data_IF_653940639450
#
_entry.id   IF_653940639450
#
_cell.length_a   1.000
_cell.length_b   1.000
_cell.length_c   1.000
_cell.angle_alpha   90.00
_cell.angle_beta   90.00
_cell.angle_gamma   90.00
#
_symmetry.space_group_name_H-M   'P 1'
#
loop_
_entity.id
_entity.type
_entity.pdbx_description
1 polymer ?
#
# COMPACT_ATOMS: atom_id res chain seq x y z
N UNK A 1 7.23 37.74 32.85
CA UNK A 1 6.62 37.09 33.60
C UNK A 1 5.82 36.68 32.62
N UNK A 2 5.40 35.76 32.11
CA UNK A 2 5.84 34.46 32.22
C UNK A 2 5.19 33.62 30.66
N UNK A 3 6.73 32.91 30.14
CA UNK A 3 6.71 31.98 28.59
C UNK A 3 6.72 30.96 29.18
N UNK A 4 5.09 29.91 28.64
CA UNK A 4 5.23 28.70 28.66
C UNK A 4 4.69 28.13 27.53
N UNK A 5 5.71 27.80 26.40
CA UNK A 5 5.52 26.96 25.53
C UNK A 5 5.53 25.70 26.27
N UNK A 6 4.23 24.97 26.11
CA UNK A 6 4.04 23.58 25.49
C UNK A 6 5.27 23.00 24.49
N UNK A 7 6.40 22.75 24.91
CA UNK A 7 6.93 21.43 24.28
C UNK A 7 6.67 20.49 24.38
N UNK A 8 5.57 20.37 23.24
CA UNK A 8 5.38 18.77 23.25
C UNK A 8 6.69 17.68 23.03
N UNK A 9 7.42 17.32 23.80
CA UNK A 9 8.51 16.66 23.61
C UNK A 9 8.41 15.16 22.65
N UNK A 10 8.54 15.72 21.42
CA UNK A 10 8.69 14.65 20.24
C UNK A 10 9.46 13.74 20.35
N UNK A 11 10.81 14.04 20.78
CA UNK A 11 12.12 13.19 21.03
C UNK A 11 11.77 12.07 21.39
N UNK A 12 10.73 11.65 22.69
CA UNK A 12 10.54 10.74 23.15
C UNK A 12 9.84 9.29 22.34
N UNK A 13 9.49 9.73 21.20
CA UNK A 13 8.23 8.70 20.41
C UNK A 13 9.02 8.10 19.34
N UNK A 14 10.36 7.97 19.25
CA UNK A 14 11.46 7.14 18.67
C UNK A 14 12.35 6.63 18.79
N UNK A 15 12.77 5.62 18.43
CA UNK A 15 13.67 5.23 18.07
C UNK A 15 14.19 3.34 19.03
N UNK A 16 13.21 3.50 20.40
CA UNK A 16 13.92 2.39 21.35
C UNK A 16 13.34 0.87 21.07
N UNK A 17 12.52 0.46 20.19
CA UNK A 17 11.50 -0.91 20.23
C UNK A 17 12.72 -1.61 19.16
N UNK A 18 13.68 -2.02 19.34
CA UNK A 18 14.17 -3.33 19.04
C UNK A 18 14.62 -4.82 19.42
N UNK A 19 14.15 -5.61 19.08
CA UNK A 19 14.29 -7.04 19.14
C UNK A 19 13.74 -7.79 20.61
N UNK A 20 12.27 -8.45 19.78
CA UNK A 20 12.01 -9.97 20.11
C UNK A 20 10.58 -10.30 20.31
N UNK A 21 9.78 -9.17 19.60
CA UNK A 21 8.48 -10.02 20.09
C UNK A 21 8.12 -8.90 18.46
N UNK A 22 7.71 -9.67 17.29
CA UNK A 22 7.36 -9.24 16.08
C UNK A 22 5.95 -10.23 16.49
N UNK A 23 4.21 -9.70 16.43
CA UNK A 23 3.15 -10.28 16.65
C UNK A 23 3.10 -11.59 15.43
N UNK A 24 2.65 -12.60 15.29
CA UNK A 24 1.85 -13.21 14.53
C UNK A 24 1.70 -12.92 13.89
N UNK A 25 2.09 -13.42 12.36
CA UNK A 25 1.11 -12.61 11.14
C UNK A 25 -0.69 -13.04 11.36
N UNK A 26 -1.23 -12.61 11.42
CA UNK A 26 -2.93 -12.68 11.53
C UNK A 26 -3.38 -12.90 13.21
N UNK A 27 -2.80 -12.56 14.10
CA UNK A 27 -2.43 -12.23 15.31
C UNK A 27 -3.58 -11.34 16.03
N UNK A 28 -4.30 -11.37 16.56
CA UNK A 28 -5.17 -9.94 17.34
C UNK A 28 -4.31 -9.10 18.03
N UNK A 29 -2.68 -9.35 17.94
CA UNK A 29 -1.53 -8.43 18.51
C UNK A 29 -1.02 -7.70 17.19
N UNK A 30 -1.08 -8.74 15.89
CA UNK A 30 -0.93 -7.78 14.92
C UNK A 30 -1.77 -6.65 14.33
N UNK A 31 -3.40 -7.14 14.56
CA UNK A 31 -4.09 -6.65 14.04
C UNK A 31 -4.41 -4.84 15.35
N UNK A 32 -4.12 -5.41 16.67
CA UNK A 32 -4.27 -4.03 17.29
C UNK A 32 -2.96 -3.43 17.24
N UNK A 33 -1.86 -3.91 16.92
CA UNK A 33 -0.90 -2.70 16.33
C UNK A 33 -0.62 -2.36 15.49
N UNK A 34 -1.62 -2.79 14.07
CA UNK A 34 -1.55 -2.32 13.36
C UNK A 34 -2.53 -1.00 12.95
N UNK A 35 -3.81 -1.30 13.97
CA UNK A 35 -4.82 0.10 13.99
C UNK A 35 -4.03 1.37 14.60
N UNK A 36 -3.48 0.91 15.48
CA UNK A 36 -2.84 2.27 16.38
C UNK A 36 -1.39 2.85 15.12
N UNK A 37 -1.02 1.81 14.59
CA UNK A 37 0.21 2.54 13.69
C UNK A 37 -1.01 3.26 12.36
N UNK A 38 -2.15 2.44 11.95
CA UNK A 38 -3.06 3.58 10.95
C UNK A 38 -3.82 4.71 11.64
N UNK A 39 -4.02 4.64 12.99
CA UNK A 39 -4.67 5.99 13.61
C UNK A 39 -3.32 7.37 13.73
N UNK A 40 -1.80 7.08 13.08
CA UNK A 40 -1.60 7.98 13.01
C UNK A 40 -1.38 8.64 11.81
N UNK A 41 -1.80 7.50 10.61
CA UNK A 41 -1.88 8.21 9.09
C UNK A 41 -3.06 9.16 9.08
N UNK A 42 -4.24 9.42 9.69
CA UNK A 42 -4.78 10.25 9.65
C UNK A 42 -4.79 11.65 10.24
N UNK A 43 -3.94 11.46 10.86
CA UNK A 43 -3.13 13.05 11.08
C UNK A 43 -2.00 13.28 10.70
N UNK A 44 -1.15 12.83 9.86
CA UNK A 44 -0.03 12.88 9.08
C UNK A 44 -1.01 13.60 7.85
N UNK A 45 -2.50 12.57 7.29
CA UNK A 45 -2.93 12.95 5.60
C UNK A 45 -3.22 14.23 6.02
N UNK A 46 -3.82 14.50 6.81
CA UNK A 46 -4.86 15.85 7.36
C UNK A 46 -3.68 16.98 7.31
N UNK A 47 -2.31 17.03 7.95
CA UNK A 47 -1.35 18.00 8.28
C UNK A 47 -0.49 17.82 7.26
N UNK A 48 -0.08 17.21 6.75
CA UNK A 48 1.11 17.16 5.96
C UNK A 48 1.33 16.78 4.66
N UNK A 49 -0.08 15.84 3.64
CA UNK A 49 -0.23 16.02 2.65
C UNK A 49 -0.35 17.44 1.75
N UNK A 50 -1.21 18.30 2.34
CA UNK A 50 -1.44 19.47 1.99
C UNK A 50 -0.43 20.57 1.52
N UNK A 51 0.75 19.88 2.59
CA UNK A 51 1.59 20.90 2.26
C UNK A 51 3.03 20.35 1.91
N UNK A 52 3.24 20.87 0.64
CA UNK A 52 4.34 20.73 -0.29
C UNK A 52 5.60 20.61 0.17
N UNK A 53 6.00 21.87 1.44
CA UNK A 53 7.24 21.61 1.87
C UNK A 53 7.50 20.62 3.04
N UNK A 54 6.77 19.88 4.00
CA UNK A 54 6.10 19.09 4.57
C UNK A 54 7.71 17.77 4.32
N UNK A 55 8.51 17.28 5.11
CA UNK A 55 9.71 16.69 4.92
C UNK A 55 8.47 15.22 5.41
N UNK A 56 9.04 14.71 3.69
CA UNK A 56 7.70 13.08 4.12
C UNK A 56 8.86 11.63 3.71
N UNK A 57 8.83 10.99 4.17
CA UNK A 57 9.27 9.98 3.00
C UNK A 57 8.37 8.57 2.61
N UNK A 58 8.28 8.76 1.32
CA UNK A 58 7.06 7.73 0.71
C UNK A 58 8.04 5.95 0.55
N UNK A 59 6.96 5.24 1.07
CA UNK A 59 8.02 3.73 0.42
C UNK A 59 6.64 3.25 -0.27
N UNK A 60 7.54 3.05 -1.60
CA UNK A 60 6.80 2.42 -2.80
C UNK A 60 7.07 1.47 -2.98
N UNK A 61 5.81 0.29 -2.79
CA UNK A 61 6.13 -1.13 -2.58
C UNK A 61 4.95 -1.66 -3.70
N UNK A 62 5.65 -1.85 -4.77
CA UNK A 62 4.17 -2.03 -5.66
C UNK A 62 4.40 -3.59 -6.15
N UNK A 63 3.94 -4.13 -4.35
CA UNK A 63 3.88 -5.54 -4.06
C UNK A 63 2.33 -5.70 -5.07
N UNK A 64 1.87 -6.93 -5.77
CA UNK A 64 0.51 -7.34 -6.18
C UNK A 64 0.30 -8.49 -5.91
N UNK A 65 -0.19 -8.56 -5.16
CA UNK A 65 -0.79 -9.88 -4.05
C UNK A 65 -1.89 -10.51 -4.50
N UNK A 66 -2.21 -10.98 -6.16
CA UNK A 66 -2.92 -11.33 -6.68
C UNK A 66 -2.57 -13.24 -6.55
N UNK A 67 -4.57 -13.53 -6.58
CA UNK A 67 -4.39 -14.91 -7.33
C UNK A 67 -3.68 -15.83 -7.92
N UNK A 68 -2.78 -16.75 -7.85
CA UNK A 68 -1.53 -17.13 -8.47
C UNK A 68 -2.23 -17.60 -9.89
N UNK A 69 -3.76 -18.28 -9.57
CA UNK A 69 -4.44 -18.41 -10.99
C UNK A 69 -4.48 -17.35 -12.02
N UNK A 70 -4.77 -16.53 -11.54
CA UNK A 70 -5.20 -14.75 -12.22
C UNK A 70 -3.94 -14.75 -12.57
N UNK A 71 -2.78 -14.86 -11.88
CA UNK A 71 -1.54 -13.92 -11.96
C UNK A 71 -0.86 -14.59 -13.57
N UNK A 72 -0.96 -16.01 -13.27
CA UNK A 72 -0.49 -17.08 -14.42
C UNK A 72 -1.14 -16.91 -15.83
N UNK A 73 -2.28 -16.37 -15.87
CA UNK A 73 -3.03 -15.44 -17.16
C UNK A 73 -2.52 -14.38 -17.60
N UNK A 74 -1.94 -13.66 -17.23
CA UNK A 74 -1.55 -12.07 -16.80
C UNK A 74 -0.25 -12.60 -17.75
N UNK A 75 0.20 -12.36 -19.07
CA UNK A 75 1.38 -12.03 -19.54
C UNK A 75 2.14 -10.64 -19.30
N UNK A 76 3.36 -10.72 -18.91
CA UNK A 76 3.66 -9.86 -18.24
C UNK A 76 3.77 -8.88 -16.82
N UNK A 77 3.00 -9.87 -16.10
CA UNK A 77 2.66 -9.90 -14.58
C UNK A 77 4.34 -9.34 -13.85
N UNK A 78 5.35 -9.57 -14.10
CA UNK A 78 6.80 -9.30 -13.95
C UNK A 78 6.93 -7.69 -14.01
N UNK A 79 6.45 -7.03 -15.12
CA UNK A 79 6.50 -5.35 -14.93
C UNK A 79 5.53 -4.68 -14.21
N UNK A 80 4.59 -5.43 -13.81
CA UNK A 80 3.50 -4.53 -13.11
C UNK A 80 4.48 -3.38 -11.88
N UNK A 81 5.42 -3.85 -11.76
CA UNK A 81 5.91 -3.03 -10.33
C UNK A 81 6.48 -1.89 -11.19
N UNK A 82 6.34 -1.95 -12.76
CA UNK A 82 6.93 -0.38 -12.86
C UNK A 82 5.95 0.60 -12.56
N UNK A 83 4.62 -0.08 -13.26
CA UNK A 83 3.40 0.83 -13.10
C UNK A 83 3.32 2.12 -12.01
N UNK A 84 3.90 1.67 -11.04
CA UNK A 84 3.92 2.79 -9.81
C UNK A 84 5.25 3.84 -10.01
N UNK A 85 6.15 3.91 -10.74
CA UNK A 85 6.75 4.47 -10.81
C UNK A 85 6.20 6.11 -11.51
N UNK A 86 5.09 6.23 -11.64
CA UNK A 86 4.50 7.18 -11.39
C UNK A 86 4.74 8.08 -10.70
N UNK A 87 4.67 6.96 -9.26
CA UNK A 87 5.14 7.76 -7.91
C UNK A 87 6.30 9.12 -7.57
N UNK A 88 7.03 8.40 -8.69
CA UNK A 88 8.34 9.26 -8.89
C UNK A 88 7.98 10.49 -8.79
N UNK A 89 6.77 10.96 -9.14
CA UNK A 89 6.65 12.22 -9.69
C UNK A 89 6.55 13.26 -8.47
N UNK A 90 6.32 12.74 -7.25
CA UNK A 90 6.08 12.93 -5.82
C UNK A 90 7.34 13.69 -5.70
N UNK A 91 8.44 13.33 -6.35
CA UNK A 91 9.91 14.29 -5.96
C UNK A 91 9.44 15.94 -6.20
N UNK A 92 8.77 15.89 -7.31
CA UNK A 92 8.30 17.62 -7.44
C UNK A 92 8.53 18.12 -5.90
N UNK A 93 7.99 17.60 -4.72
CA UNK A 93 7.86 18.16 -3.65
C UNK A 93 9.33 18.07 -3.21
N UNK A 94 10.02 19.38 -2.68
CA UNK A 94 11.29 19.75 -1.73
C UNK A 94 11.56 18.56 -1.84
N UNK A 95 11.04 18.55 -0.18
CA UNK A 95 11.46 17.64 1.08
C UNK A 95 11.06 16.58 1.14
N UNK A 96 10.57 15.80 -0.01
CA UNK A 96 9.63 14.47 -0.08
C UNK A 96 11.32 13.23 -0.94
N UNK A 97 11.27 12.67 -0.13
CA UNK A 97 12.18 11.39 -0.07
C UNK A 97 11.45 10.23 -0.86
N UNK A 98 11.83 9.33 -1.72
CA UNK A 98 11.28 8.17 -2.02
C UNK A 98 11.98 6.75 -1.89
N UNK A 99 11.63 6.15 -1.11
CA UNK A 99 12.60 4.61 -1.33
C UNK A 99 11.50 4.23 -2.15
N UNK A 100 11.97 3.22 -3.50
CA UNK A 100 11.25 2.44 -4.30
C UNK A 100 11.72 1.08 -4.36
N UNK A 101 10.72 -0.22 -4.00
CA UNK A 101 10.99 -1.35 -3.39
C UNK A 101 10.84 -2.27 -4.79
N UNK A 102 11.60 -2.99 -5.56
CA UNK A 102 11.23 -4.31 -6.41
C UNK A 102 12.04 -5.24 -6.44
N UNK A 103 11.34 -6.31 -7.09
CA UNK A 103 11.69 -7.54 -6.83
C UNK A 103 13.06 -7.70 -7.89
N UNK A 104 13.10 -7.06 -8.87
CA UNK A 104 14.39 -6.84 -10.00
C UNK A 104 15.15 -5.78 -10.06
N UNK A 105 16.04 -5.57 -10.30
CA UNK A 105 16.72 -3.89 -10.68
C UNK A 105 15.90 -3.33 -11.71
N UNK A 106 15.39 -2.04 -11.57
CA UNK A 106 14.67 -1.40 -12.85
C UNK A 106 16.21 -1.04 -13.82
N UNK A 107 15.67 -0.82 -14.76
CA UNK A 107 16.98 -0.22 -15.58
C UNK A 107 17.32 1.12 -15.50
N UNK A 108 18.21 1.92 -14.79
CA UNK A 108 19.07 2.91 -14.96
C UNK A 108 17.79 4.16 -15.91
N UNK A 109 18.17 3.57 -17.08
CA UNK A 109 17.58 4.42 -18.67
C UNK A 109 15.80 4.71 -18.24
N UNK A 110 15.18 3.50 -17.51
CA UNK A 110 13.97 3.96 -17.32
C UNK A 110 13.62 4.59 -16.58
N UNK A 111 14.36 4.33 -15.05
CA UNK A 111 14.14 5.42 -13.71
C UNK A 111 14.39 6.97 -14.22
N UNK A 112 15.88 7.00 -14.97
CA UNK A 112 16.26 8.65 -15.87
C UNK A 112 15.55 8.96 -16.69
N UNK A 113 14.32 8.28 -17.00
CA UNK A 113 13.13 8.61 -18.14
C UNK A 113 12.40 9.20 -17.09
N UNK A 114 11.65 9.05 -16.63
CA UNK A 114 10.84 9.35 -15.35
C UNK A 114 10.99 10.96 -14.44
N UNK A 115 12.63 10.84 -14.17
CA UNK A 115 13.16 11.98 -13.83
C UNK A 115 12.98 12.65 -14.22
N UNK A 116 13.42 12.58 -15.92
CA UNK A 116 13.43 13.76 -16.85
C UNK A 116 11.74 14.06 -17.09
N UNK A 117 10.76 13.81 -16.24
CA UNK A 117 9.45 14.30 -16.78
C UNK A 117 9.32 15.11 -15.46
N UNK A 118 10.07 15.53 -14.37
CA UNK A 118 9.31 16.32 -13.42
C UNK A 118 9.38 17.77 -14.14
N UNK A 119 8.53 18.42 -13.86
CA UNK A 119 8.92 19.54 -14.14
C UNK A 119 9.32 20.22 -13.30
N UNK A 120 10.50 21.46 -13.55
CA UNK A 120 11.34 22.60 -12.56
C UNK A 120 11.95 21.93 -11.11
N UNK A 121 12.60 20.84 -11.69
CA UNK A 121 13.73 19.46 -10.76
C UNK A 121 14.67 19.10 -11.84
N UNK A 122 15.63 19.58 -11.62
CA UNK A 122 16.74 18.39 -12.12
C UNK A 122 16.95 17.38 -11.88
N UNK A 123 17.25 16.10 -12.93
CA UNK A 123 17.07 14.57 -12.53
C UNK A 123 18.32 14.36 -11.18
N UNK A 124 19.48 15.26 -11.58
CA UNK A 124 20.35 15.13 -10.57
C UNK A 124 19.36 15.41 -9.18
N UNK A 125 18.85 16.20 -8.37
CA UNK A 125 18.03 16.88 -7.56
C UNK A 125 17.46 15.41 -6.84
N UNK A 126 16.67 15.05 -8.03
CA UNK A 126 16.03 14.04 -7.91
C UNK A 126 16.21 12.40 -7.39
N UNK A 127 17.55 12.41 -8.06
CA UNK A 127 17.84 11.19 -7.60
C UNK A 127 18.33 11.68 -6.56
N UNK A 128 18.94 12.42 -5.91
CA UNK A 128 19.53 12.38 -4.20
C UNK A 128 18.16 12.05 -3.34
N UNK A 129 17.22 12.07 -3.89
CA UNK A 129 16.24 11.82 -2.85
C UNK A 129 14.99 10.76 -3.46
N UNK A 130 15.68 9.60 -4.13
CA UNK A 130 15.32 8.99 -4.66
C UNK A 130 16.34 7.68 -4.39
N UNK A 131 16.16 6.86 -3.02
CA UNK A 131 16.62 5.54 -2.74
C UNK A 131 15.82 4.34 -3.47
N UNK A 132 16.55 3.48 -4.31
CA UNK A 132 16.03 2.53 -5.05
C UNK A 132 16.34 1.01 -4.35
N UNK A 133 15.84 -0.07 -4.39
CA UNK A 133 16.39 -1.47 -3.41
C UNK A 133 15.65 -2.38 -3.99
N UNK A 134 16.42 -3.45 -4.68
CA UNK A 134 16.06 -4.41 -5.14
C UNK A 134 16.34 -5.72 -4.48
N UNK A 135 14.94 -6.70 -4.79
CA UNK A 135 14.78 -8.29 -3.82
C UNK A 135 15.91 -8.82 -4.50
N UNK A 136 16.43 -8.29 -5.42
CA UNK A 136 17.08 -9.57 -6.93
C UNK A 136 16.62 -10.77 -6.63
N UNK A 137 15.15 -11.02 -7.03
CA UNK A 137 14.28 -11.94 -6.68
C UNK A 137 13.35 -12.30 -7.64
N UNK A 138 13.21 -12.94 -8.86
CA UNK A 138 12.46 -13.14 -10.04
C UNK A 138 11.05 -14.63 -9.94
N UNK A 139 11.44 -14.64 -8.56
CA UNK A 139 10.67 -15.87 -8.59
C UNK A 139 8.97 -15.40 -8.72
N UNK A 140 7.50 -15.76 -8.48
CA UNK A 140 6.57 -15.55 -8.26
C UNK A 140 5.80 -15.66 -7.23
N UNK A 141 6.35 -15.30 -6.08
CA UNK A 141 6.63 -14.80 -4.61
C UNK A 141 5.73 -13.61 -4.91
N UNK A 142 4.69 -12.81 -4.15
CA UNK A 142 4.96 -11.21 -3.98
C UNK A 142 6.12 -10.02 -3.50
N UNK A 143 6.03 -9.36 -3.85
CA UNK A 143 7.02 -8.60 -3.57
C UNK A 143 7.43 -8.28 -2.18
N UNK A 144 5.89 -8.11 -0.98
CA UNK A 144 5.72 -7.82 -0.28
C UNK A 144 5.98 -9.28 0.66
N UNK A 145 6.21 -10.30 0.57
CA UNK A 145 6.67 -11.73 0.73
C UNK A 145 8.18 -11.38 0.97
N UNK A 146 8.46 -11.01 -0.29
CA UNK A 146 10.08 -11.61 -0.72
C UNK A 146 10.88 -10.32 0.00
N UNK A 147 9.93 -8.77 0.57
CA UNK A 147 11.03 -8.32 1.52
C UNK A 147 10.98 -8.90 2.95
N UNK A 148 9.80 -9.13 3.40
CA UNK A 148 9.64 -9.80 4.66
C UNK A 148 10.61 -11.25 5.23
N UNK A 149 10.65 -12.10 4.04
CA UNK A 149 12.11 -13.12 4.27
C UNK A 149 13.47 -12.06 4.49
N UNK A 150 13.52 -11.05 4.08
CA UNK A 150 14.88 -10.37 4.18
C UNK A 150 14.88 -9.25 5.17
N UNK A 151 15.27 -9.97 6.22
CA UNK A 151 15.61 -9.31 7.42
C UNK A 151 16.42 -7.71 7.49
N UNK A 152 17.70 -8.06 6.59
CA UNK A 152 18.32 -7.09 5.62
C UNK A 152 17.98 -5.99 5.29
N UNK A 153 16.72 -6.72 4.39
CA UNK A 153 16.50 -5.33 3.40
C UNK A 153 15.29 -4.62 4.22
N UNK A 154 14.63 -5.07 4.73
CA UNK A 154 13.94 -4.37 5.86
C UNK A 154 14.91 -3.34 6.81
N UNK A 155 16.02 -3.52 7.17
CA UNK A 155 16.83 -2.86 8.14
C UNK A 155 17.26 -1.53 6.76
N UNK A 156 17.40 -1.42 5.91
CA UNK A 156 17.82 -0.74 4.80
C UNK A 156 16.98 0.12 4.59
N UNK A 157 15.57 -0.49 4.47
CA UNK A 157 14.35 0.21 4.19
C UNK A 157 13.85 1.19 5.89
N UNK A 158 14.01 0.65 6.52
CA UNK A 158 14.12 1.29 7.89
C UNK A 158 15.25 2.64 7.53
N UNK A 159 16.59 2.08 7.43
CA UNK A 159 17.41 3.39 7.45
C UNK A 159 17.34 4.40 6.02
N UNK A 160 16.28 4.11 5.05
CA UNK A 160 15.92 5.37 4.47
C UNK A 160 15.19 5.93 4.38
N UNK A 161 14.71 5.98 5.90
CA UNK A 161 13.24 7.09 6.53
C UNK A 161 14.29 8.21 7.03
N UNK A 162 14.39 9.05 7.43
CA UNK A 162 15.00 10.09 8.14
C UNK A 162 13.86 10.39 8.89
N UNK A 163 14.84 10.43 10.26
CA UNK A 163 14.00 10.28 11.93
C UNK A 163 12.99 11.56 11.79
N UNK A 164 13.21 12.78 11.27
CA UNK A 164 12.19 13.86 11.06
C UNK A 164 11.39 13.74 10.16
N UNK A 165 11.25 12.98 9.38
CA UNK A 165 10.17 12.77 8.18
C UNK A 165 8.78 11.82 8.84
N UNK A 166 8.12 12.56 8.28
CA UNK A 166 6.58 11.47 8.51
C UNK A 166 6.72 10.61 7.11
N UNK A 167 6.46 9.47 7.27
CA UNK A 167 6.25 8.09 6.86
C UNK A 167 5.21 7.29 6.61
N UNK A 168 5.01 7.33 4.94
CA UNK A 168 4.12 6.46 4.88
C UNK A 168 4.56 5.30 3.91
N UNK A 169 3.43 4.19 3.39
CA UNK A 169 4.13 3.19 2.44
C UNK A 169 3.09 3.07 1.60
N UNK A 170 3.28 3.13 0.32
CA UNK A 170 2.53 3.30 -1.17
C UNK A 170 2.46 1.69 -1.41
N UNK A 171 1.06 1.22 -1.53
CA UNK A 171 1.21 -0.17 -2.34
C UNK A 171 0.23 -0.12 -3.40
N UNK A 172 0.50 -1.13 -4.58
CA UNK A 172 -0.91 -1.38 -5.37
C UNK A 172 -2.01 -1.75 -4.62
N UNK A 173 -2.28 -3.16 -3.48
CA UNK A 173 -3.13 -3.46 -3.17
C UNK A 173 -2.73 -3.86 -1.19
N UNK A 174 -3.72 -3.48 -0.32
CA UNK A 174 -3.56 -3.53 1.10
C UNK A 174 -3.88 -5.33 1.17
N UNK A 175 -3.01 -5.87 1.65
CA UNK A 175 -3.48 -7.26 2.00
C UNK A 175 -2.58 -7.60 3.47
N UNK A 176 -3.18 -9.07 3.70
CA UNK A 176 -2.56 -9.38 5.52
C UNK A 176 -0.59 -8.70 4.78
N UNK A 177 -0.08 -9.22 4.22
CA UNK A 177 1.27 -9.58 3.91
C UNK A 177 1.62 -8.14 4.16
N UNK A 178 1.05 -6.78 3.46
CA UNK A 178 1.75 -5.17 3.58
C UNK A 178 0.96 -4.95 5.09
N UNK A 179 -0.10 -5.43 5.83
CA UNK A 179 -0.14 -5.27 7.33
C UNK A 179 0.98 -5.51 8.04
N UNK A 180 0.77 -6.69 7.92
CA UNK A 180 2.22 -7.35 8.35
C UNK A 180 3.75 -6.78 8.49
N UNK A 181 4.31 -6.79 6.95
CA UNK A 181 5.47 -5.35 6.58
C UNK A 181 5.24 -3.84 7.79
N UNK A 182 4.11 -3.30 7.62
CA UNK A 182 3.45 -1.75 7.88
C UNK A 182 3.40 -2.30 9.88
N UNK A 183 3.56 -2.86 10.03
CA UNK A 183 4.16 -3.34 11.96
C UNK A 183 4.78 -3.76 12.08
N UNK A 184 6.03 -4.80 10.62
CA UNK A 184 7.43 -4.84 10.70
C UNK A 184 7.97 -3.38 10.59
N UNK A 185 7.72 -2.52 10.09
CA UNK A 185 8.21 -1.14 9.56
C UNK A 185 7.92 -0.09 10.83
N UNK A 186 7.04 -0.61 10.90
CA UNK A 186 6.00 0.69 12.37
C UNK A 186 6.00 1.85 10.91
N UNK A 187 5.43 1.74 9.94
CA UNK A 187 5.21 2.71 9.42
C UNK A 187 3.57 2.84 9.26
N UNK A 188 2.66 3.43 8.40
CA UNK A 188 1.25 3.92 8.23
C UNK A 188 1.29 3.44 7.05
N UNK A 189 0.14 2.55 6.52
CA UNK A 189 -0.23 2.65 5.03
C UNK A 189 -0.96 3.23 3.56
N UNK A 190 -1.02 4.03 3.08
CA UNK A 190 -1.37 4.92 2.28
C UNK A 190 -2.78 3.79 1.56
N UNK A 191 -3.67 3.03 2.74
CA UNK A 191 -4.60 2.09 1.82
C UNK A 191 -5.68 1.69 2.81
N UNK A 192 -6.69 1.35 2.05
CA UNK A 192 -7.45 -0.04 3.54
C UNK A 192 -7.30 -0.55 3.90
N UNK A 193 -7.93 -0.98 5.45
CA UNK A 193 -7.46 -2.11 6.58
C UNK A 193 -7.87 -3.47 5.26
N UNK A 194 -7.25 -4.30 5.39
CA UNK A 194 -7.18 -5.71 4.80
C UNK A 194 -8.28 -6.41 5.39
N UNK A 195 -8.60 -6.17 6.47
CA UNK A 195 -9.81 -6.58 6.95
C UNK A 195 -11.15 -6.16 6.56
N UNK A 196 -11.20 -5.48 5.60
CA UNK A 196 -12.58 -4.75 4.81
C UNK A 196 -12.49 -5.29 3.36
N UNK A 197 -11.32 -5.89 2.83
CA UNK A 197 -11.01 -6.37 1.76
C UNK A 197 -12.28 -6.96 1.26
N UNK A 198 -13.08 -7.74 1.55
CA UNK A 198 -14.68 -8.21 1.32
C UNK A 198 -15.68 -7.67 0.62
N UNK A 199 -15.35 -6.19 1.48
CA UNK A 199 -16.21 -4.91 0.80
C UNK A 199 -15.97 -4.56 -0.38
N UNK A 200 -15.07 -4.69 -1.12
CA UNK A 200 -14.20 -4.30 -2.21
C UNK A 200 -14.29 -5.58 -3.30
N UNK A 201 -14.92 -6.69 -3.21
CA UNK A 201 -15.55 -7.80 -4.18
C UNK A 201 -17.12 -7.41 -4.63
N UNK A 202 -17.25 -7.97 -5.79
CA UNK A 202 -18.68 -7.47 -6.15
C UNK A 202 -20.04 -7.91 -5.37
N UNK A 203 -19.47 -9.18 -5.00
CA UNK A 203 -20.71 -9.74 -3.45
C UNK A 203 -20.87 -8.98 -2.60
N UNK A 204 -19.59 -8.16 -1.67
CA UNK A 204 -19.29 -7.68 -0.97
C UNK A 204 -20.06 -5.59 -0.99
N UNK A 205 -19.76 -5.60 -2.54
CA UNK A 205 -20.39 -3.70 -2.67
C UNK A 205 -21.33 -3.96 -2.71
N UNK A 206 -22.18 -5.42 -3.18
CA UNK A 206 -24.09 -5.77 -3.74
C UNK A 206 -24.45 -5.63 -1.85
N UNK A 207 -24.09 -6.43 -1.47
CA UNK A 207 -24.35 -6.95 -0.21
C UNK A 207 -24.28 -4.91 1.02
N UNK A 208 -23.25 -4.18 1.04
CA UNK A 208 -23.36 -2.85 1.38
C UNK A 208 -24.67 -2.38 0.67
N UNK A 209 -24.35 -1.92 0.06
CA UNK A 209 -25.13 -1.56 -0.97
C UNK A 209 -27.04 -1.71 -0.73
N UNK A 210 -27.20 -2.75 -0.68
CA UNK A 210 -28.55 -3.87 -0.70
C UNK A 210 -28.70 -3.08 1.00
N UNK A 211 -27.80 -3.25 2.12
CA UNK A 211 -27.94 -2.70 3.99
C UNK A 211 -27.73 -1.32 3.84
N UNK A 212 -27.42 -0.05 2.74
CA UNK A 212 -27.39 1.43 2.32
C UNK A 212 -28.37 1.56 2.19
N UNK A 213 -29.63 0.56 1.48
CA UNK A 213 -30.76 0.92 0.49
C UNK A 213 -30.44 1.96 -0.64
N UNK A 214 -29.25 1.99 -0.90
CA UNK A 214 -28.91 2.01 -2.55
C UNK A 214 -29.44 1.23 -3.75
N UNK A 215 -30.28 1.87 -4.55
CA UNK A 215 -30.87 0.81 -5.65
C UNK A 215 -29.54 0.38 -6.54
N UNK A 216 -29.93 -1.00 -7.05
CA UNK A 216 -28.84 -1.46 -8.15
C UNK A 216 -30.05 -2.46 -8.70
N UNK A 217 -29.69 -2.83 -9.66
CA UNK A 217 -30.30 -3.90 -10.23
C UNK A 217 -30.14 -5.47 -10.30
N UNK A 218 -31.14 -5.61 -10.69
CA UNK A 218 -31.45 -6.76 -9.82
C UNK A 218 -29.84 -8.02 -10.25
N UNK A 219 -29.52 -8.65 -9.20
CA UNK A 219 -28.80 -9.74 -9.42
C UNK A 219 -28.23 -10.53 -8.14
N UNK A 220 -27.41 -11.59 -7.91
CA UNK A 220 -27.07 -12.15 -7.34
C UNK A 220 -25.48 -12.49 -6.61
N UNK A 221 -25.21 -12.24 -5.40
CA UNK A 221 -23.86 -12.47 -4.51
C UNK A 221 -23.46 -14.34 -4.86
N UNK A 222 -22.10 -14.30 -4.43
CA UNK A 222 -21.82 -15.58 -3.90
C UNK A 222 -22.03 -16.69 -4.48
N UNK A 223 -21.55 -16.50 -6.65
CA UNK A 223 -22.16 -17.24 -7.19
C UNK A 223 -20.24 -17.82 -7.76
N UNK A 224 -20.24 -19.68 -7.69
CA UNK A 224 -19.13 -20.18 -7.80
C UNK A 224 -18.99 -21.25 -8.77
N UNK A 225 -20.03 -21.61 -8.97
CA UNK A 225 -20.63 -22.61 -10.05
C UNK A 225 -20.73 -22.25 -10.90
N UNK A 226 -21.05 -22.94 -12.30
CA UNK A 226 -21.89 -23.59 -13.22
C UNK A 226 -23.60 -23.12 -13.17
N UNK A 227 -24.14 -24.14 -11.81
CA UNK A 227 -25.11 -24.45 -11.44
C UNK A 227 -25.82 -23.37 -11.08
N UNK A 228 -24.55 -22.42 -9.77
CA UNK A 228 -25.45 -21.44 -9.18
C UNK A 228 -25.65 -20.02 -10.31
N UNK A 229 -24.72 -19.79 -11.12
CA UNK A 229 -25.07 -19.01 -12.18
C UNK A 229 -26.94 -19.34 -12.89
N UNK A 230 -26.91 -20.76 -13.54
CA UNK A 230 -28.01 -21.11 -14.22
C UNK A 230 -29.30 -20.49 -13.08
N UNK A 231 -29.00 -21.58 -11.67
CA UNK A 231 -30.26 -20.95 -10.95
C UNK A 231 -30.14 -19.64 -10.27
N UNK A 232 -29.35 -18.52 -10.50
CA UNK A 232 -29.40 -17.63 -10.49
C UNK A 232 -30.19 -16.34 -11.48
N UNK A 233 -29.72 -17.12 -12.87
CA UNK A 233 -30.53 -16.53 -13.81
C UNK A 233 -31.70 -16.91 -14.43
N UNK A 234 -32.24 -17.94 -13.89
CA UNK A 234 -33.16 -18.64 -13.65
C UNK A 234 -34.45 -17.89 -12.71
N UNK A 235 -34.00 -17.47 -11.82
CA UNK A 235 -34.55 -16.80 -10.35
C UNK A 235 -34.87 -15.55 -10.52
N UNK A 236 -33.67 -14.71 -11.19
CA UNK A 236 -34.22 -13.15 -11.49
C UNK A 236 -34.92 -13.34 -13.05
N UNK A 237 -35.20 -14.47 -13.90
CA UNK A 237 -36.12 -14.05 -15.33
C UNK A 237 -37.17 -14.29 -14.43
N UNK A 238 -37.64 -15.53 -13.42
CA UNK A 238 -38.99 -15.44 -12.54
C UNK A 238 -39.40 -14.20 -11.76
N UNK A 239 -38.66 -13.87 -11.23
CA UNK A 239 -38.66 -11.87 -10.39
C UNK A 239 -38.85 -11.38 -11.46
N UNK A 240 -38.26 -11.40 -12.56
CA UNK A 240 -38.03 -9.58 -13.56
C UNK A 240 -38.41 -10.74 -14.83
N UNK A 241 -39.73 -10.91 -15.19
CA UNK A 241 -40.16 -11.54 -16.71
C UNK A 241 -39.60 -10.56 -17.42
N UNK A 242 -39.61 -9.22 -17.62
CA UNK A 242 -39.46 -8.13 -18.84
C UNK A 242 -37.77 -8.12 -19.12
N UNK A 243 -36.85 -8.65 -18.18
CA UNK A 243 -35.49 -8.65 -18.37
C UNK A 243 -35.51 -9.22 -19.77
N UNK A 244 -34.55 -8.01 -20.32
CA UNK A 244 -33.97 -8.41 -21.31
C UNK A 244 -32.77 -9.40 -21.64
#
# INVERSE_FOLDING_TARGET
MDTSEKNIDLKNLSFHYFASYQPVPGSAEEIEQFETIQKTFSNQFQLFFPDNLASKTIIVIPSLTLDQEVLSKITGSMYYEERLLCLLMLLRMPCTHITYVSSMPIDPIIIDYYLHLLPGITGFHARERLTLLSCYDASSISLTEKILQRKRLIKRIKQSISPEHVAHIACFNTTPFERTLSVVLGVPIYGCDPSLTYLGNKSGSRRLFLKAGIPMPPGAENLYSYDDIVYAVAALKDMYPELK
#
